data_IF_257102502554
#
_entry.id   IF_257102502554
#
_cell.length_a   1.000
_cell.length_b   1.000
_cell.length_c   1.000
_cell.angle_alpha   90.00
_cell.angle_beta   90.00
_cell.angle_gamma   90.00
#
_symmetry.space_group_name_H-M   'P 1'
#
loop_
_entity.id
_entity.type
_entity.pdbx_description
1 polymer ?
#
# COMPACT_ATOMS: atom_id res chain seq x y z
N UNK A 1 -13.66 8.58 -1.35
CA UNK A 1 -14.41 9.30 -2.20
C UNK A 1 -15.70 8.62 -2.37
N UNK A 2 -16.65 9.96 -2.21
CA UNK A 2 -18.16 8.92 -2.96
C UNK A 2 -18.30 9.06 -3.93
N UNK A 3 -19.07 8.31 -4.80
CA UNK A 3 -19.10 8.54 -6.11
C UNK A 3 -20.32 8.71 -6.53
N UNK A 4 -21.41 9.21 -5.67
CA UNK A 4 -22.25 10.25 -6.02
C UNK A 4 -23.13 11.04 -4.63
N UNK A 5 -23.32 12.12 -4.58
CA UNK A 5 -24.15 12.20 -3.02
C UNK A 5 -25.37 11.64 -2.92
N UNK A 6 -25.65 10.46 -3.29
CA UNK A 6 -26.65 9.90 -2.95
C UNK A 6 -26.33 8.72 -2.92
N UNK A 7 -25.05 8.00 -3.07
CA UNK A 7 -24.37 6.93 -3.15
C UNK A 7 -24.40 6.29 -1.48
N UNK A 8 -24.42 5.08 -0.91
CA UNK A 8 -24.11 4.49 0.19
C UNK A 8 -22.36 3.84 0.52
N UNK A 9 -22.09 3.97 -1.03
CA UNK A 9 -20.97 2.79 -1.12
C UNK A 9 -19.72 3.86 -1.11
N UNK A 10 -18.87 3.59 -0.01
CA UNK A 10 -17.84 4.36 -0.35
C UNK A 10 -16.49 3.55 -0.74
N UNK A 11 -15.80 4.03 -1.87
CA UNK A 11 -14.28 3.54 -2.44
C UNK A 11 -13.48 3.80 -1.36
N UNK A 12 -12.77 2.73 -0.59
CA UNK A 12 -11.47 3.27 0.19
C UNK A 12 -9.97 2.44 -0.64
N UNK A 13 -8.98 3.23 -0.77
CA UNK A 13 -7.65 2.97 -1.44
C UNK A 13 -6.62 2.33 0.17
N UNK A 14 -6.37 1.33 0.27
CA UNK A 14 -5.28 0.86 1.32
C UNK A 14 -3.85 0.70 0.14
N UNK A 15 -2.93 1.47 1.01
CA UNK A 15 -1.43 1.15 0.22
C UNK A 15 -1.30 -0.76 0.80
N UNK A 16 -0.74 -1.36 0.61
CA UNK A 16 -0.02 -2.25 1.31
C UNK A 16 1.27 -2.44 0.67
N UNK A 17 2.10 -2.57 1.38
CA UNK A 17 3.30 -2.97 1.57
C UNK A 17 3.29 -4.41 0.95
N UNK A 18 4.38 -4.37 -0.49
CA UNK A 18 4.47 -5.40 -1.13
C UNK A 18 5.96 -5.44 -1.85
N UNK A 19 6.59 -6.87 -2.09
CA UNK A 19 7.72 -6.62 -3.21
C UNK A 19 7.17 -6.36 -4.59
N UNK A 20 8.18 -6.12 -5.33
CA UNK A 20 7.79 -5.30 -6.57
C UNK A 20 7.07 -7.00 -7.14
N UNK A 21 6.92 -8.01 -7.00
CA UNK A 21 6.38 -9.07 -7.60
C UNK A 21 4.61 -8.86 -7.21
N UNK A 22 4.28 -8.06 -6.38
CA UNK A 22 3.24 -7.69 -5.56
C UNK A 22 2.50 -9.04 -5.34
N UNK A 23 2.95 -9.90 -4.58
CA UNK A 23 2.58 -11.94 -4.20
C UNK A 23 1.54 -11.31 -2.68
N UNK A 24 1.83 -10.38 -2.12
CA UNK A 24 0.89 -9.70 -0.99
C UNK A 24 -0.13 -9.18 -1.58
N UNK A 25 -0.35 -8.26 -1.67
CA UNK A 25 -1.23 -7.58 -2.65
C UNK A 25 -2.57 -8.79 -3.46
N UNK A 26 -1.83 -9.64 -4.51
CA UNK A 26 -2.33 -10.36 -5.02
C UNK A 26 -3.57 -11.40 -3.80
N UNK A 27 -2.44 -11.86 -2.82
CA UNK A 27 -2.63 -12.88 -1.89
C UNK A 27 -4.55 -12.77 -1.33
N UNK A 28 -4.76 -10.93 -1.51
CA UNK A 28 -5.79 -10.23 -0.88
C UNK A 28 -7.07 -10.02 -1.66
N UNK A 29 -6.13 -10.16 -2.92
CA UNK A 29 -7.55 -9.87 -4.19
C UNK A 29 -8.45 -11.01 -4.03
N UNK A 30 -9.88 -10.77 -4.13
CA UNK A 30 -11.13 -11.69 -4.11
C UNK A 30 -11.57 -12.43 -2.66
N UNK A 31 -10.67 -12.13 -1.93
CA UNK A 31 -10.95 -11.60 -0.23
C UNK A 31 -11.94 -11.53 0.44
N UNK A 32 -12.66 -11.51 1.14
CA UNK A 32 -13.78 -11.01 1.91
C UNK A 32 -13.53 -10.41 3.30
N UNK A 33 -13.48 -9.14 3.61
CA UNK A 33 -12.92 -8.00 5.46
C UNK A 33 -14.06 -7.42 5.48
N UNK A 34 -14.69 -7.77 6.85
CA UNK A 34 -15.95 -6.80 7.69
C UNK A 34 -15.38 -5.02 7.87
N UNK A 35 -15.86 -4.15 7.33
CA UNK A 35 -15.95 -3.28 7.38
C UNK A 35 -17.11 -2.06 8.27
N UNK A 36 -17.13 -2.10 9.53
CA UNK A 36 -18.36 -1.77 9.84
C UNK A 36 -19.53 -2.41 10.18
N UNK A 37 -19.23 -4.11 10.06
CA UNK A 37 -20.31 -4.75 10.40
C UNK A 37 -20.94 -5.37 8.61
N UNK A 38 -20.09 -4.98 7.76
CA UNK A 38 -20.56 -5.05 6.35
C UNK A 38 -19.31 -5.75 5.73
N UNK A 39 -19.72 -7.07 4.94
CA UNK A 39 -18.88 -7.67 3.90
C UNK A 39 -18.62 -6.85 2.46
N UNK A 40 -17.25 -6.53 2.86
CA UNK A 40 -16.65 -5.59 1.64
C UNK A 40 -15.37 -6.42 0.68
N UNK A 41 -15.15 -6.46 -0.73
CA UNK A 41 -14.67 -7.54 -0.94
C UNK A 41 -13.36 -6.78 -1.75
N UNK A 42 -12.06 -7.46 -1.71
CA UNK A 42 -11.22 -6.84 -1.87
C UNK A 42 -10.68 -7.21 -3.48
N UNK A 43 -10.77 -6.04 -4.42
CA UNK A 43 -10.48 -5.95 -5.78
C UNK A 43 -9.43 -5.23 -6.05
N UNK A 44 -8.66 -5.88 -7.23
CA UNK A 44 -7.11 -5.34 -7.55
C UNK A 44 -7.70 -4.04 -8.37
N UNK A 45 -6.63 -3.40 -8.08
CA UNK A 45 -6.76 -1.62 -8.75
C UNK A 45 -5.65 -2.15 -9.63
N UNK A 46 -5.82 -1.64 -10.71
CA UNK A 46 -5.19 -1.39 -11.97
C UNK A 46 -3.76 -0.81 -11.44
N UNK A 47 -2.47 -1.96 -12.19
CA UNK A 47 -1.30 -1.02 -11.38
C UNK A 47 -0.95 0.19 -12.49
N UNK A 48 -0.86 1.26 -11.35
CA UNK A 48 -0.18 2.52 -12.00
C UNK A 48 1.23 2.36 -12.29
N UNK A 49 1.58 2.43 -13.59
CA UNK A 49 2.79 2.76 -14.23
C UNK A 49 3.41 3.62 -13.04
N UNK A 50 4.94 2.71 -12.20
CA UNK A 50 5.55 4.40 -12.78
C UNK A 50 6.47 5.12 -11.74
N UNK A 51 5.38 4.88 -10.19
CA UNK A 51 6.08 5.56 -9.04
C UNK A 51 7.15 4.69 -8.42
N UNK A 52 8.62 4.59 -8.71
CA UNK A 52 9.39 3.98 -7.91
C UNK A 52 8.85 3.71 -5.84
N UNK A 53 8.82 3.03 -5.64
CA UNK A 53 9.35 2.39 -4.14
C UNK A 53 10.20 3.01 -3.73
N UNK A 54 10.79 4.31 -2.49
CA UNK A 54 12.22 4.48 -2.42
C UNK A 54 12.18 3.34 -1.22
N UNK A 55 13.32 2.63 -1.15
CA UNK A 55 13.94 1.39 -0.16
C UNK A 55 14.12 2.12 0.73
N UNK A 56 14.79 3.94 0.89
CA UNK A 56 14.92 4.27 1.71
C UNK A 56 13.83 4.99 2.95
N UNK A 57 12.85 5.57 2.55
CA UNK A 57 12.01 6.03 3.17
C UNK A 57 10.74 5.28 3.09
N UNK A 58 10.56 4.19 1.98
CA UNK A 58 9.15 3.45 1.95
C UNK A 58 8.13 4.60 1.75
N UNK A 59 8.30 5.79 0.72
CA UNK A 59 7.58 6.39 0.10
C UNK A 59 7.27 6.04 -1.18
N UNK A 60 6.26 6.22 -1.99
CA UNK A 60 5.73 6.34 -3.23
C UNK A 60 6.56 7.93 -3.93
N UNK A 61 6.65 7.34 -5.28
CA UNK A 61 6.90 8.29 -6.21
C UNK A 61 8.60 9.49 -6.06
N UNK A 62 9.35 8.52 -5.56
CA UNK A 62 10.97 8.65 -6.20
C UNK A 62 11.44 7.37 -5.94
N UNK A 63 12.98 7.48 -6.50
CA UNK A 63 14.09 6.29 -6.25
C UNK A 63 14.75 6.98 -5.31
N UNK A 64 15.35 6.08 -4.60
CA UNK A 64 16.11 6.17 -3.55
C UNK A 64 17.31 6.98 -3.23
N UNK A 65 17.95 7.05 -5.07
CA UNK A 65 19.28 7.91 -5.09
C UNK A 65 19.15 9.62 -4.72
N UNK A 66 17.62 9.64 -5.09
CA UNK A 66 17.22 11.26 -5.01
C UNK A 66 16.25 11.74 -3.32
N UNK A 67 16.61 10.69 -2.73
CA UNK A 67 15.68 10.42 -1.27
C UNK A 67 16.66 11.74 -0.57
N UNK A 68 15.48 12.77 0.43
CA UNK A 68 16.08 13.37 1.69
C UNK A 68 16.28 12.64 2.57
N UNK A 69 15.22 11.84 2.92
CA UNK A 69 15.37 10.93 4.18
C UNK A 69 16.82 10.57 4.96
N UNK A 70 16.98 11.08 6.22
CA UNK A 70 17.81 10.83 6.95
C UNK A 70 18.69 9.34 6.57
N UNK A 71 17.55 8.75 7.23
CA UNK A 71 17.78 7.07 7.58
C UNK A 71 16.60 6.35 7.18
N UNK A 72 17.31 5.20 6.78
CA UNK A 72 16.47 3.96 6.50
C UNK A 72 15.19 3.78 7.16
N UNK A 73 14.04 3.06 6.43
CA UNK A 73 12.76 2.59 7.60
C UNK A 73 12.82 1.29 6.96
N UNK A 74 11.87 0.42 8.17
CA UNK A 74 11.80 -1.18 7.90
C UNK A 74 10.87 -0.85 6.73
N UNK A 75 10.69 -1.69 5.73
CA UNK A 75 9.20 -2.58 5.50
C UNK A 75 8.00 -3.18 5.56
N UNK A 76 8.37 -4.00 6.90
CA UNK A 76 7.99 -3.93 7.43
C UNK A 76 6.84 -3.60 8.80
N UNK A 77 7.49 -2.53 9.35
CA UNK A 77 6.69 -1.76 9.91
C UNK A 77 7.23 -0.20 9.86
N UNK A 78 7.49 0.35 9.03
CA UNK A 78 8.15 1.72 8.64
C UNK A 78 8.82 2.29 9.89
N UNK A 79 9.55 2.12 10.80
CA UNK A 79 10.06 2.19 11.95
C UNK A 79 11.73 2.39 11.61
N UNK A 80 12.69 3.44 11.96
CA UNK A 80 13.80 3.76 11.76
C UNK A 80 14.92 2.79 12.07
N UNK A 81 14.67 1.65 11.34
CA UNK A 81 15.59 -0.09 11.97
C UNK A 81 15.50 -0.90 9.99
N UNK A 82 16.27 -1.54 10.02
CA UNK A 82 16.91 -2.32 8.74
C UNK A 82 16.32 -3.76 9.11
N UNK A 83 15.64 -4.29 7.82
CA UNK A 83 14.52 -5.51 8.13
C UNK A 83 15.52 -6.62 9.33
N UNK A 84 16.94 -7.04 9.22
CA UNK A 84 17.70 -7.66 9.83
C UNK A 84 17.80 -7.33 11.43
N UNK A 85 17.05 -6.19 12.10
CA UNK A 85 16.76 -5.73 13.25
C UNK A 85 15.70 -6.43 13.89
N UNK A 86 14.74 -7.22 12.94
CA UNK A 86 13.65 -8.13 13.60
C UNK A 86 14.17 -9.56 14.00
#
# INVERSE_FOLDING_TARGET
>A
MRTSAHSDTCVAWVDICDSVAGTSARSYIGKTIVIGGRNCQIRGAAPRPGSALCTRCMRWGHHSSVCRSKGIRCPLCGLPHSEAAH
#
